data_IF_761969511423
#
_entry.id   IF_761969511423
#
_cell.length_a   1.000
_cell.length_b   1.000
_cell.length_c   1.000
_cell.angle_alpha   90.00
_cell.angle_beta   90.00
_cell.angle_gamma   90.00
#
_symmetry.space_group_name_H-M   'P 1'
#
loop_
_entity.id
_entity.type
_entity.pdbx_description
1 polymer ?
#
# COMPACT_ATOMS: atom_id res chain seq x y z
N UNK A 1 24.67 -8.75 56.14
CA UNK A 1 22.53 -8.69 57.25
C UNK A 1 21.84 -9.56 56.82
N UNK A 2 20.87 -10.04 57.77
CA UNK A 2 19.62 -10.68 56.86
C UNK A 2 18.65 -9.99 56.12
N UNK A 3 19.23 -8.67 55.95
CA UNK A 3 18.07 -7.18 55.11
C UNK A 3 19.25 -7.33 53.72
N UNK A 4 20.32 -7.52 54.15
CA UNK A 4 21.39 -7.39 52.95
C UNK A 4 21.24 -8.84 51.80
N UNK A 5 21.02 -9.62 52.20
CA UNK A 5 21.13 -11.40 51.69
C UNK A 5 19.13 -11.04 51.12
N UNK A 6 18.51 -10.93 51.66
CA UNK A 6 17.20 -10.83 50.95
C UNK A 6 16.77 -10.05 50.10
N UNK A 7 17.91 -8.84 49.86
CA UNK A 7 18.03 -7.78 48.89
C UNK A 7 19.01 -8.03 47.73
N UNK A 8 19.70 -9.44 47.82
CA UNK A 8 20.48 -9.59 47.06
C UNK A 8 19.40 -10.38 46.15
N UNK A 9 18.92 -11.62 46.91
CA UNK A 9 18.09 -12.63 46.45
C UNK A 9 16.56 -12.03 45.86
N UNK A 10 15.98 -11.27 46.30
CA UNK A 10 15.33 -10.78 45.49
C UNK A 10 15.54 -10.02 43.92
N UNK A 11 17.38 -9.05 44.16
CA UNK A 11 17.69 -8.57 42.54
C UNK A 11 17.78 -9.75 41.67
N UNK A 12 18.09 -10.80 42.06
CA UNK A 12 18.72 -12.06 41.84
C UNK A 12 17.42 -12.61 40.80
N UNK A 13 16.42 -12.60 41.49
CA UNK A 13 14.71 -13.30 41.42
C UNK A 13 13.92 -12.13 40.05
N UNK A 14 14.42 -11.29 40.21
CA UNK A 14 13.64 -10.24 39.43
C UNK A 14 14.13 -10.20 38.02
N UNK A 15 15.71 -10.47 38.43
CA UNK A 15 16.75 -10.60 36.77
C UNK A 15 16.47 -11.66 35.97
N UNK A 16 16.31 -12.63 36.69
CA UNK A 16 15.77 -14.03 36.53
C UNK A 16 14.66 -13.76 35.71
N UNK A 17 13.20 -13.77 36.13
CA UNK A 17 12.17 -12.93 35.62
C UNK A 17 12.20 -12.38 34.62
N UNK A 18 13.16 -11.44 34.76
CA UNK A 18 12.90 -10.70 33.43
C UNK A 18 13.77 -11.45 32.05
N UNK A 19 14.89 -12.31 32.57
CA UNK A 19 15.11 -12.95 31.49
C UNK A 19 14.22 -13.81 31.31
N UNK A 20 13.48 -14.58 31.41
CA UNK A 20 12.34 -15.23 31.23
C UNK A 20 11.33 -14.65 30.47
N UNK A 21 11.09 -13.39 30.54
CA UNK A 21 10.34 -12.78 29.93
C UNK A 21 10.88 -12.38 29.09
N UNK A 22 12.22 -11.89 28.61
CA UNK A 22 12.79 -11.42 27.45
C UNK A 22 12.81 -12.38 26.56
N UNK A 23 13.37 -13.54 26.72
CA UNK A 23 13.21 -14.93 26.45
C UNK A 23 11.98 -15.31 25.46
N UNK A 24 10.92 -15.39 26.27
CA UNK A 24 9.43 -15.42 25.92
C UNK A 24 9.15 -14.52 25.04
N UNK A 25 9.90 -13.60 25.19
CA UNK A 25 9.13 -12.23 23.87
C UNK A 25 9.55 -12.70 22.28
N UNK A 26 11.42 -12.67 23.32
CA UNK A 26 12.20 -13.05 21.80
C UNK A 26 11.72 -14.52 20.70
N UNK A 27 10.60 -15.35 21.95
CA UNK A 27 10.64 -16.84 21.11
C UNK A 27 9.16 -16.95 20.07
N UNK A 28 8.51 -15.44 20.50
CA UNK A 28 7.35 -14.63 20.04
C UNK A 28 7.55 -14.34 18.44
N UNK A 29 9.28 -14.42 17.92
CA UNK A 29 9.61 -13.61 16.69
C UNK A 29 10.25 -14.85 15.94
N UNK A 30 10.18 -15.16 14.53
CA UNK A 30 11.21 -16.04 13.54
C UNK A 30 12.59 -14.63 13.96
N UNK A 31 13.42 -15.69 13.92
CA UNK A 31 14.83 -15.54 14.47
C UNK A 31 15.56 -14.63 13.13
N UNK A 32 15.28 -14.20 12.00
CA UNK A 32 15.22 -13.62 11.08
C UNK A 32 16.23 -12.69 11.24
N UNK A 33 17.60 -12.44 10.88
CA UNK A 33 18.33 -11.25 11.42
C UNK A 33 17.75 -10.71 9.66
N UNK A 34 17.44 -9.20 9.65
CA UNK A 34 17.19 -8.36 8.34
C UNK A 34 18.53 -8.14 7.39
N UNK A 35 18.48 -8.20 6.50
CA UNK A 35 19.52 -8.36 5.52
C UNK A 35 19.17 -6.97 4.54
N UNK A 36 20.96 -6.13 5.11
CA UNK A 36 20.11 -4.93 3.95
C UNK A 36 21.20 -4.63 2.94
N UNK A 37 20.86 -4.74 1.82
CA UNK A 37 21.40 -4.12 0.71
C UNK A 37 20.95 -3.12 -0.18
N UNK A 38 22.41 -2.23 -0.72
CA UNK A 38 21.72 -1.13 -1.66
C UNK A 38 21.01 -1.07 -2.79
N UNK A 39 21.59 -2.53 -3.50
CA UNK A 39 20.76 -3.21 -4.45
C UNK A 39 20.36 -4.47 -4.18
N UNK A 40 18.94 -4.64 -3.42
CA UNK A 40 18.12 -5.46 -3.10
C UNK A 40 18.00 -6.36 -4.19
N UNK A 41 17.73 -6.10 -5.70
CA UNK A 41 17.42 -7.59 -6.50
C UNK A 41 18.65 -8.27 -6.73
N UNK A 42 19.35 -9.83 -6.22
CA UNK A 42 20.14 -10.50 -6.86
C UNK A 42 20.34 -10.73 -8.28
N UNK A 43 21.58 -11.30 -8.94
CA UNK A 43 21.84 -11.89 -10.15
C UNK A 43 20.90 -12.83 -10.09
N UNK A 44 20.16 -13.52 -9.65
CA UNK A 44 19.49 -15.22 -9.82
C UNK A 44 17.98 -14.27 -9.65
N UNK A 45 17.47 -13.45 -9.71
CA UNK A 45 16.40 -12.83 -9.89
C UNK A 45 15.53 -12.67 -8.74
N UNK A 46 16.32 -12.81 -7.38
CA UNK A 46 15.30 -12.68 -6.26
C UNK A 46 15.42 -10.96 -5.53
N UNK A 47 14.41 -11.20 -5.20
CA UNK A 47 14.81 -9.46 -4.38
C UNK A 47 14.75 -9.85 -2.61
N UNK A 48 15.51 -9.19 -2.18
CA UNK A 48 15.49 -9.31 -0.71
C UNK A 48 15.30 -8.09 -0.14
N UNK A 49 13.75 -8.10 0.81
CA UNK A 49 13.42 -7.51 2.02
C UNK A 49 13.49 -7.13 2.79
N UNK A 50 14.38 -6.00 3.82
CA UNK A 50 14.84 -5.98 5.09
C UNK A 50 13.73 -5.50 5.71
N UNK A 51 13.87 -5.52 7.25
CA UNK A 51 12.93 -5.16 7.91
C UNK A 51 12.13 -3.26 7.59
N UNK A 52 12.90 -2.57 6.93
CA UNK A 52 12.50 -1.28 6.16
C UNK A 52 11.00 -1.24 4.93
N UNK A 53 10.15 -1.91 5.40
CA UNK A 53 9.40 -2.81 4.96
C UNK A 53 7.99 -1.73 5.31
N UNK A 54 6.71 -1.43 4.59
CA UNK A 54 5.91 -0.94 4.93
C UNK A 54 4.98 -1.23 3.97
N UNK A 55 3.78 -2.13 4.66
CA UNK A 55 2.46 -2.57 3.91
C UNK A 55 1.75 -1.59 3.39
N UNK A 56 1.31 -1.85 1.95
CA UNK A 56 0.12 -0.75 1.25
C UNK A 56 -1.52 -1.98 1.13
N UNK A 57 -1.83 -2.44 2.17
CA UNK A 57 -2.84 -3.56 1.65
C UNK A 57 -4.02 -3.03 1.98
N UNK A 58 -5.42 -3.37 1.17
CA UNK A 58 -7.04 -2.75 1.24
C UNK A 58 -6.32 -1.49 0.67
N UNK A 59 -8.05 -0.69 1.01
CA UNK A 59 -8.17 0.80 0.55
C UNK A 59 -7.13 2.28 0.94
N UNK A 60 -6.71 3.03 -0.18
CA UNK A 60 -6.03 3.90 0.45
C UNK A 60 -6.95 5.27 0.73
N UNK A 61 -6.74 5.28 1.55
CA UNK A 61 -7.40 6.59 2.70
C UNK A 61 -6.95 7.42 3.64
N UNK A 62 -7.41 8.35 3.86
CA UNK A 62 -6.41 9.12 4.52
C UNK A 62 -5.39 8.35 5.45
N UNK A 63 -5.88 7.80 6.46
CA UNK A 63 -5.00 7.08 7.50
C UNK A 63 -4.49 6.32 6.92
N UNK A 64 -4.06 5.80 6.02
CA UNK A 64 -3.49 4.48 4.78
C UNK A 64 -2.19 5.66 4.70
N UNK A 65 -2.40 6.68 4.07
CA UNK A 65 -1.17 7.88 3.84
C UNK A 65 -0.49 8.09 4.99
N UNK A 66 -1.75 8.96 6.27
CA UNK A 66 -0.73 9.05 7.55
C UNK A 66 0.22 7.79 7.90
N UNK A 67 -0.14 7.10 8.12
CA UNK A 67 0.65 5.77 8.29
C UNK A 67 2.36 5.25 7.35
N UNK A 68 1.51 5.38 5.91
CA UNK A 68 2.63 5.16 4.99
C UNK A 68 3.61 6.48 4.94
N UNK A 69 3.96 7.56 5.21
CA UNK A 69 4.11 8.96 5.04
C UNK A 69 5.37 8.86 6.70
N UNK A 70 4.53 9.02 7.15
CA UNK A 70 5.72 8.94 8.66
C UNK A 70 6.31 7.73 8.74
N UNK A 71 6.50 6.84 8.02
CA UNK A 71 7.16 5.48 8.20
C UNK A 71 8.20 5.69 7.28
N UNK A 72 7.73 6.32 6.01
CA UNK A 72 8.75 6.74 4.62
C UNK A 72 9.58 8.01 5.63
N UNK A 73 9.28 8.52 6.61
CA UNK A 73 10.04 9.69 6.96
C UNK A 73 10.80 8.99 8.17
N UNK A 74 10.82 8.16 9.09
CA UNK A 74 10.94 7.55 10.05
C UNK A 74 12.39 6.26 8.94
N UNK A 75 11.84 5.61 8.15
CA UNK A 75 13.29 5.05 7.86
C UNK A 75 14.57 6.09 7.14
N UNK A 76 13.65 6.96 6.09
CA UNK A 76 14.83 8.20 5.12
C UNK A 76 15.65 8.79 6.22
N UNK A 77 14.83 8.99 7.98
CA UNK A 77 15.46 9.26 8.96
C UNK A 77 16.48 8.67 9.81
N UNK A 78 16.20 7.39 9.69
CA UNK A 78 17.66 6.13 9.60
C UNK A 78 18.60 6.26 9.19
N UNK A 79 18.13 6.19 7.93
CA UNK A 79 19.27 5.47 6.96
C UNK A 79 18.59 6.23 5.82
N UNK A 80 19.70 7.12 4.77
CA UNK A 80 19.25 7.79 3.54
C UNK A 80 19.71 6.86 2.75
N UNK A 81 20.60 5.88 2.65
CA UNK A 81 20.64 5.02 1.91
C UNK A 81 20.51 3.90 1.65
N UNK A 82 19.89 2.89 2.40
CA UNK A 82 19.05 1.54 2.46
C UNK A 82 17.70 1.78 1.78
N UNK A 83 17.32 0.94 0.65
CA UNK A 83 16.01 1.09 0.24
C UNK A 83 14.65 1.04 1.01
N UNK A 84 13.35 2.08 1.03
CA UNK A 84 12.47 1.27 2.18
C UNK A 84 11.69 0.59 0.93
N UNK A 85 10.93 -0.32 1.18
CA UNK A 85 10.08 -0.87 0.64
C UNK A 85 8.69 -0.94 0.75
N UNK A 86 7.96 -0.78 -0.14
CA UNK A 86 6.38 -0.42 -0.01
C UNK A 86 5.60 -1.77 -0.39
N UNK A 87 5.13 -2.71 0.19
CA UNK A 87 4.76 -4.26 -0.01
C UNK A 87 3.34 -4.14 -0.15
N UNK A 88 2.93 -4.17 -1.12
CA UNK A 88 1.47 -4.60 -1.97
C UNK A 88 1.41 -5.74 -1.92
N UNK A 89 0.22 -6.64 -0.99
CA UNK A 89 -0.23 -7.61 -1.62
C UNK A 89 -1.37 -7.77 -2.03
N UNK A 90 -2.45 -7.06 -1.73
CA UNK A 90 -3.90 -6.69 -2.49
C UNK A 90 -4.08 -5.15 -2.04
N UNK A 91 -4.52 -4.35 -2.63
CA UNK A 91 -5.10 -2.86 -2.83
C UNK A 91 -5.50 -2.78 -4.32
N UNK A 92 -6.79 -2.44 -4.17
CA UNK A 92 -7.39 -1.77 -4.81
C UNK A 92 -7.58 -0.11 -5.28
N UNK A 93 -6.88 0.09 -4.67
CA UNK A 93 -6.44 2.16 -5.13
C UNK A 93 -7.59 2.78 -3.67
N UNK A 94 -7.97 3.84 -4.14
CA UNK A 94 -8.92 4.67 -3.34
C UNK A 94 -8.85 5.97 -3.32
N UNK A 95 -8.50 7.02 -2.09
CA UNK A 95 -8.34 8.34 -2.50
C UNK A 95 -7.32 9.04 -3.09
N UNK A 96 -7.44 9.52 -4.15
CA UNK A 96 -6.39 10.43 -4.53
C UNK A 96 -5.79 11.32 -4.02
N UNK A 97 -6.32 12.15 -3.44
CA UNK A 97 -5.47 13.31 -2.31
C UNK A 97 -4.25 12.28 -1.10
N UNK A 98 -5.12 10.99 -0.78
CA UNK A 98 -4.03 10.28 0.41
C UNK A 98 -3.12 9.58 -0.93
N UNK A 99 -3.48 9.10 -1.93
CA UNK A 99 -2.28 8.80 -2.74
C UNK A 99 -1.19 9.58 -3.59
N UNK A 100 -1.48 10.75 -3.75
CA UNK A 100 -0.55 11.97 -4.21
C UNK A 100 -0.02 12.01 -3.19
N UNK A 101 -0.19 11.98 -1.50
CA UNK A 101 0.41 12.61 -0.34
C UNK A 101 1.65 10.91 -0.09
N UNK A 102 1.35 9.81 -0.60
CA UNK A 102 2.47 9.26 -0.32
C UNK A 102 3.32 8.91 -1.64
N UNK A 103 2.52 9.38 -3.06
CA UNK A 103 3.72 9.67 -4.10
C UNK A 103 4.54 11.15 -3.85
N UNK A 104 4.13 11.57 -3.22
CA UNK A 104 5.12 12.76 -2.86
C UNK A 104 5.80 12.58 -1.51
N UNK A 105 5.79 11.73 -0.55
CA UNK A 105 7.01 11.24 -0.02
C UNK A 105 7.29 10.48 -0.17
N UNK A 106 7.06 9.30 -0.87
CA UNK A 106 7.92 8.77 -2.37
C UNK A 106 9.42 9.67 -2.77
N UNK A 107 8.56 10.93 -3.95
CA UNK A 107 9.58 11.86 -4.41
C UNK A 107 10.49 12.53 -3.36
N UNK A 108 9.97 12.89 -2.22
CA UNK A 108 10.63 13.59 -1.13
C UNK A 108 12.13 12.30 -0.51
N UNK A 109 11.86 11.68 -0.36
CA UNK A 109 12.31 10.51 0.09
C UNK A 109 13.91 10.75 -0.29
N UNK A 110 14.85 10.99 0.44
CA UNK A 110 16.31 11.01 -0.22
C UNK A 110 16.85 9.44 -0.01
N UNK A 111 16.71 8.03 0.68
CA UNK A 111 16.59 7.14 0.44
C UNK A 111 15.82 6.50 -0.52
N UNK A 112 16.11 5.19 -1.02
CA UNK A 112 15.41 4.87 -2.22
C UNK A 112 14.12 3.79 -1.85
N UNK A 113 12.84 4.78 -2.76
CA UNK A 113 11.84 3.83 -2.59
C UNK A 113 11.30 2.36 -3.58
N UNK A 114 11.06 1.53 -3.11
CA UNK A 114 10.89 0.33 -3.98
C UNK A 114 9.53 -0.07 -3.85
N UNK A 115 8.71 -0.17 -4.49
CA UNK A 115 7.62 -0.76 -4.31
C UNK A 115 7.22 -2.23 -5.34
N UNK A 116 6.70 -2.63 -4.39
CA UNK A 116 6.82 -4.35 -4.43
C UNK A 116 5.55 -4.89 -4.48
N UNK A 117 5.21 -5.06 -5.40
CA UNK A 117 3.42 -6.21 -5.91
C UNK A 117 3.41 -7.28 -5.83
N UNK A 118 2.92 -8.06 -4.67
CA UNK A 118 3.16 -9.70 -4.91
C UNK A 118 1.45 -10.23 -5.44
N UNK A 119 0.43 -9.73 -5.23
CA UNK A 119 -0.62 -9.91 -5.94
C UNK A 119 -1.53 -9.48 -6.84
N UNK A 120 -1.59 -8.00 -6.53
CA UNK A 120 -2.67 -6.98 -6.59
C UNK A 120 -2.89 -5.61 -6.70
N UNK A 121 -2.78 -5.10 -7.77
CA UNK A 121 -2.05 -3.29 -7.52
C UNK A 121 -3.52 -2.84 -8.46
N UNK A 122 -4.27 -2.11 -8.37
CA UNK A 122 -4.93 -1.75 -8.78
C UNK A 122 -5.40 -0.06 -8.45
N UNK A 123 -5.59 0.85 -9.91
CA UNK A 123 -5.78 2.32 -9.82
C UNK A 123 -5.36 3.49 -9.21
N UNK A 124 -4.87 3.54 -8.08
CA UNK A 124 -4.45 4.49 -7.38
C UNK A 124 -3.18 3.67 -6.87
N UNK A 125 -3.03 2.47 -6.59
CA UNK A 125 -2.50 1.80 -5.81
C UNK A 125 -1.33 1.31 -7.62
N UNK A 126 -1.80 1.03 -8.42
CA UNK A 126 -1.24 0.71 -9.75
C UNK A 126 -0.58 1.74 -10.28
N UNK A 127 -1.27 3.39 -9.72
CA UNK A 127 -0.15 4.48 -10.04
C UNK A 127 0.76 4.79 -9.56
N UNK A 128 0.80 4.50 -7.80
CA UNK A 128 1.80 4.34 -7.41
C UNK A 128 3.27 3.18 -7.16
N UNK A 129 2.62 2.16 -7.92
CA UNK A 129 3.80 0.96 -8.55
C UNK A 129 4.35 1.77 -9.90
N UNK A 130 3.48 2.40 -10.97
CA UNK A 130 3.53 2.80 -12.34
C UNK A 130 4.62 3.92 -11.98
N UNK A 131 4.77 4.87 -11.07
CA UNK A 131 5.14 5.96 -10.84
C UNK A 131 6.76 6.09 -10.03
N UNK A 132 6.68 4.82 -9.18
CA UNK A 132 7.64 4.42 -8.06
C UNK A 132 9.28 4.25 -9.18
N UNK A 133 10.23 5.16 -9.02
CA UNK A 133 11.55 4.87 -9.21
C UNK A 133 11.87 3.45 -9.58
N UNK A 134 11.84 2.57 -8.72
CA UNK A 134 11.92 1.02 -8.73
C UNK A 134 11.12 0.38 -8.09
N UNK A 135 10.24 -0.55 -9.03
CA UNK A 135 8.91 -1.57 -8.35
C UNK A 135 9.60 -2.64 -9.16
N UNK A 136 8.95 -3.94 -8.34
CA UNK A 136 8.47 -4.77 -8.46
C UNK A 136 7.84 -5.73 -8.42
N UNK A 137 7.37 -7.19 -9.15
CA UNK A 137 6.50 -8.19 -9.21
C UNK A 137 6.28 -9.68 -9.58
N UNK A 138 5.75 -10.34 -8.97
CA UNK A 138 5.59 -11.39 -9.52
C UNK A 138 5.00 -11.49 -10.82
N UNK A 139 5.43 -12.56 -11.57
CA UNK A 139 5.30 -12.83 -12.90
C UNK A 139 3.75 -12.94 -12.94
N UNK A 140 2.92 -13.42 -11.71
CA UNK A 140 1.38 -13.56 -11.89
C UNK A 140 0.82 -12.51 -10.70
N UNK A 141 1.26 -11.67 -10.61
CA UNK A 141 0.99 -10.42 -9.84
C UNK A 141 0.06 -9.72 -11.31
N UNK A 142 -1.20 -8.97 -11.14
CA UNK A 142 -1.93 -8.31 -11.31
C UNK A 142 -1.99 -7.32 -11.42
N UNK A 143 -1.71 -6.26 -12.19
CA UNK A 143 -1.75 -4.94 -11.63
C UNK A 143 -2.97 -3.80 -13.24
N UNK A 144 -3.51 -3.45 -12.77
CA UNK A 144 -4.76 -2.59 -13.43
C UNK A 144 -5.01 -1.29 -13.29
N UNK A 145 -4.72 -0.54 -14.64
CA UNK A 145 -5.25 0.79 -14.94
C UNK A 145 -6.83 0.45 -15.31
N UNK A 146 -7.70 2.06 -15.12
CA UNK A 146 -8.48 1.82 -15.11
C UNK A 146 -8.65 3.89 -15.58
N UNK A 147 -9.60 4.13 -16.37
CA UNK A 147 -9.80 5.50 -15.86
C UNK A 147 -10.69 6.11 -15.05
N UNK A 148 -10.54 7.33 -14.37
CA UNK A 148 -11.14 7.83 -13.44
C UNK A 148 -12.73 7.37 -13.50
N UNK A 149 -13.34 7.07 -12.41
CA UNK A 149 -14.88 7.12 -12.42
C UNK A 149 -15.52 7.39 -11.27
N UNK A 150 -16.60 8.21 -11.12
CA UNK A 150 -17.46 8.34 -10.45
C UNK A 150 -18.73 7.67 -10.13
N UNK A 151 -18.73 7.42 -8.62
CA UNK A 151 -20.27 6.45 -8.50
C UNK A 151 -21.14 7.92 -7.65
N UNK A 152 -22.18 8.00 -8.38
CA UNK A 152 -23.11 9.00 -7.78
C UNK A 152 -24.53 8.15 -7.44
N UNK A 153 -24.68 7.47 -6.58
CA UNK A 153 -26.12 6.79 -5.50
C UNK A 153 -26.66 7.82 -4.73
N UNK A 154 -27.90 7.74 -5.08
CA UNK A 154 -28.85 8.66 -4.33
C UNK A 154 -28.58 10.45 -4.24
N UNK A 155 -27.63 10.78 -5.45
CA UNK A 155 -27.48 12.32 -4.91
C UNK A 155 -28.22 12.62 -6.30
N UNK A 156 -28.64 13.61 -6.25
CA UNK A 156 -29.44 15.05 -6.89
C UNK A 156 -28.34 16.07 -7.23
N UNK A 157 -28.13 15.72 -8.95
CA UNK A 157 -27.10 17.07 -9.22
C UNK A 157 -27.91 17.59 -10.45
N UNK A 158 -27.62 19.09 -10.05
CA UNK A 158 -28.23 19.57 -11.50
C UNK A 158 -26.93 20.05 -11.88
N UNK A 159 -27.43 20.60 -13.42
CA UNK A 159 -26.56 21.00 -14.88
C UNK A 159 -24.88 21.48 -14.10
N UNK A 160 -24.84 22.51 -13.31
CA UNK A 160 -23.98 22.94 -12.97
C UNK A 160 -22.94 21.81 -12.07
N UNK A 161 -23.72 21.53 -11.26
CA UNK A 161 -23.00 20.13 -9.88
C UNK A 161 -22.29 19.11 -10.91
N UNK A 162 -22.96 18.34 -12.03
CA UNK A 162 -22.34 17.86 -12.88
C UNK A 162 -21.42 18.14 -14.20
N UNK A 163 -21.29 19.55 -14.62
CA UNK A 163 -20.15 20.01 -14.72
C UNK A 163 -19.24 20.46 -14.25
N UNK A 164 -19.26 20.79 -12.42
CA UNK A 164 -17.76 20.79 -11.67
C UNK A 164 -17.70 19.71 -11.69
N UNK A 165 -18.39 18.83 -11.00
CA UNK A 165 -17.56 17.01 -10.97
C UNK A 165 -17.30 16.48 -12.15
N UNK A 166 -17.59 17.16 -13.70
CA UNK A 166 -16.61 16.73 -14.60
C UNK A 166 -15.09 17.37 -14.80
N UNK A 167 -15.57 18.32 -14.32
CA UNK A 167 -14.04 19.33 -14.86
C UNK A 167 -13.12 18.96 -13.58
N UNK A 168 -13.88 18.56 -12.17
CA UNK A 168 -12.99 18.19 -11.05
C UNK A 168 -11.95 16.72 -11.79
N UNK A 169 -12.88 15.83 -12.01
CA UNK A 169 -12.50 14.30 -12.52
C UNK A 169 -11.59 14.69 -13.28
N UNK A 170 -11.96 15.38 -14.19
CA UNK A 170 -10.82 16.16 -15.68
C UNK A 170 -9.39 16.01 -14.70
N UNK A 171 -9.24 17.36 -14.39
CA UNK A 171 -8.36 17.44 -13.80
C UNK A 171 -7.14 16.43 -12.94
N UNK A 172 -7.78 15.95 -11.87
CA UNK A 172 -7.04 14.58 -11.29
C UNK A 172 -6.77 13.44 -12.28
N UNK A 173 -7.80 13.11 -13.32
CA UNK A 173 -7.09 12.47 -14.25
C UNK A 173 -6.22 12.73 -14.61
N UNK A 174 -6.10 13.99 -15.34
CA UNK A 174 -4.97 14.28 -16.25
C UNK A 174 -3.41 14.16 -15.39
N UNK A 175 -3.53 14.53 -13.75
CA UNK A 175 -2.65 14.56 -12.96
C UNK A 175 -2.34 12.58 -12.53
N UNK A 176 -2.95 12.42 -12.83
CA UNK A 176 -2.59 10.54 -12.96
C UNK A 176 -2.39 10.21 -14.24
N UNK A 177 -2.83 10.25 -15.13
CA UNK A 177 -2.56 9.53 -16.33
C UNK A 177 -2.00 9.91 -16.56
N UNK A 178 -1.00 11.34 -17.13
CA UNK A 178 -0.31 11.92 -18.07
C UNK A 178 1.17 11.87 -17.32
N UNK A 179 1.17 11.39 -16.18
CA UNK A 179 3.22 10.60 -15.80
C UNK A 179 2.39 9.50 -16.19
N UNK A 180 1.85 8.79 -16.14
CA UNK A 180 1.35 7.03 -16.43
C UNK A 180 1.98 6.67 -17.79
N UNK A 181 1.24 7.56 -18.44
CA UNK A 181 1.21 7.64 -19.64
C UNK A 181 2.85 8.08 -20.90
N UNK A 182 3.12 9.57 -20.06
CA UNK A 182 4.59 9.45 -20.45
C UNK A 182 5.65 8.58 -19.83
N UNK A 183 5.52 7.90 -19.09
CA UNK A 183 6.42 6.84 -18.21
C UNK A 183 6.11 5.18 -19.67
N UNK A 184 5.24 5.53 -20.31
CA UNK A 184 4.81 3.89 -21.05
C UNK A 184 5.11 4.86 -22.59
N UNK A 185 5.57 6.07 -22.31
CA UNK A 185 5.69 6.59 -24.36
C UNK A 185 4.65 6.51 -25.75
N UNK A 186 3.60 7.17 -24.52
CA UNK A 186 2.23 7.41 -25.09
C UNK A 186 1.60 8.75 -24.59
N UNK A 187 0.61 8.72 -25.52
CA UNK A 187 -0.49 9.69 -25.05
C UNK A 187 -1.42 9.05 -24.06
N UNK A 188 -1.77 10.71 -23.73
CA UNK A 188 -2.79 10.07 -22.39
C UNK A 188 -4.21 9.89 -22.91
N UNK A 189 -4.55 10.31 -24.22
CA UNK A 189 -5.93 9.59 -25.25
C UNK A 189 -5.48 7.86 -25.99
N UNK A 190 -4.10 8.10 -26.39
CA UNK A 190 -3.97 6.75 -26.50
C UNK A 190 -4.17 5.47 -25.60
N UNK A 191 -3.48 5.98 -24.20
CA UNK A 191 -3.84 5.49 -23.04
C UNK A 191 -5.10 5.35 -22.36
N UNK A 192 -6.22 6.16 -22.74
CA UNK A 192 -7.60 5.82 -22.32
C UNK A 192 -8.14 4.76 -23.41
N UNK A 193 -7.67 4.89 -24.75
CA UNK A 193 -7.91 4.15 -26.15
C UNK A 193 -7.77 2.95 -25.62
N UNK A 194 -6.50 2.70 -25.27
CA UNK A 194 -5.92 0.93 -24.98
C UNK A 194 -6.84 0.32 -23.55
N UNK A 195 -7.18 1.20 -22.56
CA UNK A 195 -8.02 0.75 -21.41
C UNK A 195 -9.54 0.27 -22.19
N UNK A 196 -10.28 0.98 -23.15
CA UNK A 196 -11.25 0.73 -23.29
C UNK A 196 -11.36 -0.57 -24.70
N UNK A 197 -10.07 -0.50 -25.25
CA UNK A 197 -9.70 -1.75 -26.24
C UNK A 197 -9.92 -3.29 -25.85
N UNK A 198 -9.58 -3.15 -23.88
CA UNK A 198 -9.06 -4.37 -23.14
C UNK A 198 -10.63 -4.96 -22.36
N UNK A 199 -11.20 -3.69 -22.25
CA UNK A 199 -12.65 -4.00 -21.68
C UNK A 199 -13.72 -2.63 -22.06
N UNK A 200 -15.09 -3.05 -21.67
CA UNK A 200 -16.27 -1.80 -21.98
C UNK A 200 -16.00 -0.86 -20.77
N UNK A 201 -15.55 -1.37 -19.60
CA UNK A 201 -15.59 -0.65 -18.51
C UNK A 201 -14.09 -0.12 -18.85
N UNK A 202 -13.46 -0.07 -19.52
CA UNK A 202 -12.09 0.89 -19.52
C UNK A 202 -10.90 0.03 -17.93
N UNK A 203 -11.18 -1.27 -17.77
CA UNK A 203 -10.05 -1.43 -16.80
C UNK A 203 -9.17 -2.53 -17.94
N UNK A 204 -7.81 -1.90 -17.79
CA UNK A 204 -7.23 -2.81 -18.19
C UNK A 204 -5.89 -3.47 -17.25
N UNK A 205 -6.20 -4.65 -17.41
CA UNK A 205 -5.40 -5.28 -16.54
C UNK A 205 -4.26 -6.34 -17.20
N UNK A 206 -3.07 -6.36 -16.57
CA UNK A 206 -1.91 -7.15 -17.13
C UNK A 206 -1.08 -7.86 -16.56
N UNK A 207 -0.92 -9.27 -16.19
CA UNK A 207 -0.35 -10.24 -15.30
C UNK A 207 1.41 -9.41 -15.55
N UNK A 208 2.38 -9.58 -14.60
CA UNK A 208 3.74 -8.74 -14.35
C UNK A 208 4.34 -9.08 -15.61
N UNK A 209 4.86 -9.79 -16.32
CA UNK A 209 5.62 -9.44 -17.38
C UNK A 209 4.66 -8.67 -18.56
N UNK A 210 3.43 -8.71 -18.62
CA UNK A 210 2.93 -7.64 -19.43
C UNK A 210 3.17 -5.82 -19.15
N UNK A 211 2.53 -6.10 -17.38
CA UNK A 211 3.16 -4.94 -16.80
C UNK A 211 4.32 -4.21 -17.20
N UNK A 212 5.33 -5.26 -17.16
CA UNK A 212 6.33 -4.88 -17.18
C UNK A 212 7.00 -4.26 -18.63
N UNK A 213 6.80 -4.37 -19.64
CA UNK A 213 6.57 -4.56 -21.10
C UNK A 213 5.81 -3.18 -21.27
N UNK A 214 5.14 -3.05 -20.82
CA UNK A 214 4.15 -1.59 -20.60
C UNK A 214 4.60 -0.86 -19.94
N UNK A 215 6.07 -0.96 -19.40
CA UNK A 215 6.40 -0.10 -18.02
C UNK A 215 5.55 0.29 -17.16
N UNK A 216 4.73 -0.36 -16.41
CA UNK A 216 4.09 -0.20 -15.39
C UNK A 216 5.02 -0.59 -14.31
N UNK A 217 5.88 -1.26 -14.18
CA UNK A 217 6.84 -2.36 -12.73
C UNK A 217 8.13 -2.37 -13.79
N UNK A 218 8.87 -1.92 -13.35
CA UNK A 218 10.66 -1.72 -13.84
C UNK A 218 10.88 -3.28 -13.83
N UNK A 219 10.77 -4.12 -12.70
CA UNK A 219 11.75 -5.73 -12.48
C UNK A 219 10.06 -6.72 -12.48
N UNK A 220 10.73 -8.01 -12.82
CA UNK A 220 10.29 -8.84 -12.66
C UNK A 220 10.76 -9.71 -12.41
N UNK A 221 10.89 -10.12 -11.07
CA UNK A 221 11.79 -11.58 -9.58
C UNK A 221 10.92 -12.99 -9.56
N UNK A 222 11.69 -13.67 -9.63
CA UNK A 222 11.80 -14.93 -9.43
C UNK A 222 11.40 -15.40 -8.03
N UNK A 223 11.39 -14.89 -6.97
CA UNK A 223 11.09 -14.61 -5.77
C UNK A 223 11.25 -13.45 -5.24
N UNK A 224 10.73 -13.45 -3.85
CA UNK A 224 10.83 -12.42 -2.71
C UNK A 224 11.59 -13.10 -1.34
N UNK A 225 12.68 -12.97 -1.22
CA UNK A 225 13.20 -13.14 0.97
C UNK A 225 13.07 -12.14 1.59
N UNK A 226 12.10 -12.82 2.61
CA UNK A 226 11.73 -11.92 3.57
C UNK A 226 12.66 -11.45 4.49
N UNK A 227 13.57 -11.09 5.25
CA UNK A 227 14.68 -11.01 6.02
C UNK A 227 13.77 -10.15 6.76
N UNK A 228 12.87 -9.40 7.00
CA UNK A 228 12.12 -8.56 8.14
C UNK A 228 12.16 -9.88 9.57
N UNK A 229 12.37 -8.96 10.74
CA UNK A 229 11.78 -9.78 11.93
C UNK A 229 9.93 -9.79 11.92
N UNK A 230 9.83 -11.56 11.82
CA UNK A 230 8.12 -11.29 11.87
C UNK A 230 7.89 -12.04 13.33
N UNK A 231 6.54 -11.53 13.28
CA UNK A 231 5.90 -11.96 14.75
C UNK A 231 5.32 -13.27 14.64
N UNK A 232 5.20 -13.84 14.96
CA UNK A 232 4.83 -15.19 15.05
C UNK A 232 2.91 -14.98 15.29
N UNK A 233 2.50 -16.01 14.10
CA UNK A 233 0.95 -15.26 13.61
C UNK A 233 0.14 -15.64 14.72
N UNK A 234 0.51 -16.75 15.35
CA UNK A 234 -0.10 -17.01 16.20
C UNK A 234 0.33 -16.59 17.92
N UNK A 235 0.88 -16.11 17.92
CA UNK A 235 1.76 -15.54 19.23
C UNK A 235 0.40 -14.31 19.75
N UNK A 236 -0.37 -14.66 20.74
CA UNK A 236 -0.97 -14.22 21.50
C UNK A 236 -0.92 -12.26 21.15
N UNK A 237 -2.18 -11.51 20.11
CA UNK A 237 -1.45 -10.31 20.42
C UNK A 237 -2.46 -9.19 21.58
N UNK A 238 -1.09 -8.88 22.18
CA UNK A 238 -1.92 -7.32 22.93
C UNK A 238 -2.92 -6.99 22.56
N UNK A 239 -4.07 -6.59 23.36
CA UNK A 239 -5.50 -5.74 22.94
C UNK A 239 -4.69 -4.31 22.13
N UNK A 240 -5.28 -4.49 20.72
CA UNK A 240 -5.22 -3.36 20.22
C UNK A 240 -5.41 -2.55 20.71
N UNK A 241 -5.13 -1.06 21.20
CA UNK A 241 -6.18 0.13 21.25
C UNK A 241 -6.80 0.04 19.75
N UNK A 242 -8.29 0.21 19.73
CA UNK A 242 -9.30 0.17 18.86
C UNK A 242 -8.69 1.53 17.93
N UNK A 243 -8.13 0.69 16.69
CA UNK A 243 -7.89 1.63 15.52
C UNK A 243 -9.37 1.69 15.15
N UNK A 244 -9.92 3.08 15.44
CA UNK A 244 -10.97 3.39 15.27
C UNK A 244 -10.65 3.72 13.10
N UNK A 245 -11.18 2.34 12.44
CA UNK A 245 -10.58 2.07 11.52
C UNK A 245 -12.08 3.43 10.96
N UNK A 246 -12.06 4.10 10.34
CA UNK A 246 -13.79 4.48 9.85
C UNK A 246 -14.06 4.04 8.72
N UNK A 247 -14.05 2.71 8.65
CA UNK A 247 -14.90 1.51 7.42
C UNK A 247 -15.69 0.51 8.80
N UNK A 248 -16.60 0.52 8.20
CA UNK A 248 -17.63 -0.19 8.64
C UNK A 248 -18.21 -1.14 8.00
N UNK A 249 -18.05 -2.34 8.34
CA UNK A 249 -18.95 -3.71 7.19
C UNK A 249 -20.55 -3.58 7.62
N UNK A 250 -21.60 -3.75 6.73
CA UNK A 250 -22.65 -3.61 7.21
C UNK A 250 -23.12 -5.07 6.36
N UNK A 251 -24.69 -4.98 6.38
CA UNK A 251 -24.94 -6.15 5.55
C UNK A 251 -26.27 -5.06 4.69
N UNK A 252 -26.29 -5.51 3.45
CA UNK A 252 -27.47 -4.60 2.69
C UNK A 252 -28.92 -5.92 2.76
N UNK A 253 -30.17 -5.65 2.60
CA UNK A 253 -31.44 -5.87 2.03
C UNK A 253 -31.53 -7.70 1.57
N UNK A 254 -30.46 -7.51 0.81
CA UNK A 254 -30.46 -8.66 -0.13
C UNK A 254 -29.44 -9.64 0.73
N UNK A 255 -28.95 -9.45 2.19
CA UNK A 255 -27.80 -9.88 2.76
C UNK A 255 -26.08 -10.28 2.18
N UNK A 256 -26.29 -9.19 1.22
CA UNK A 256 -24.82 -9.07 0.77
C UNK A 256 -23.95 -8.30 1.56
N UNK A 257 -22.89 -8.38 2.00
CA UNK A 257 -22.17 -7.79 2.77
C UNK A 257 -21.57 -6.51 1.89
N UNK A 258 -21.27 -5.29 2.63
CA UNK A 258 -20.94 -4.61 2.03
C UNK A 258 -19.96 -3.38 2.92
N UNK A 259 -18.68 -2.45 2.87
CA UNK A 259 -18.31 -1.45 3.70
C UNK A 259 -18.69 -0.57 3.11
N UNK A 260 -18.96 0.70 4.02
CA UNK A 260 -19.20 2.04 4.02
C UNK A 260 -17.53 2.81 4.21
N UNK A 261 -17.24 3.37 3.16
CA UNK A 261 -16.50 4.56 2.92
C UNK A 261 -16.17 5.33 3.72
N UNK A 262 -14.77 5.84 4.62
CA UNK A 262 -14.95 6.72 4.89
C UNK A 262 -15.19 8.27 4.17
N UNK A 263 -16.05 9.37 4.69
CA UNK A 263 -15.54 10.54 4.15
C UNK A 263 -14.65 11.48 3.64
N UNK A 264 -14.58 11.66 2.51
CA UNK A 264 -13.35 12.39 1.68
C UNK A 264 -13.30 14.26 2.32
N UNK A 265 -12.62 14.57 2.00
CA UNK A 265 -12.52 16.15 1.62
C UNK A 265 -13.53 16.29 0.24
N UNK A 266 -14.38 17.54 0.37
CA UNK A 266 -15.00 18.07 -0.39
C UNK A 266 -14.75 18.11 -1.90
N UNK A 267 -13.14 18.22 -2.42
CA UNK A 267 -12.92 18.06 -3.28
C UNK A 267 -11.63 16.91 -3.95
N UNK A 268 -11.46 15.83 -2.86
CA UNK A 268 -11.17 14.79 -3.32
C UNK A 268 -11.86 13.89 -3.87
N UNK A 269 -11.51 12.88 -4.52
CA UNK A 269 -12.26 11.64 -4.89
C UNK A 269 -12.15 10.05 -5.02
N UNK A 270 -12.45 8.96 -4.96
CA UNK A 270 -12.08 7.62 -4.87
C UNK A 270 -11.55 7.17 -6.37
N UNK A 271 -10.32 6.84 -6.59
CA UNK A 271 -9.52 5.89 -7.71
C UNK A 271 -9.68 4.85 -7.11
N UNK A 272 -10.86 3.85 -7.49
CA UNK A 272 -10.45 2.57 -6.54
C UNK A 272 -11.31 1.91 -7.50
N UNK A 273 -11.15 0.65 -8.10
CA UNK A 273 -11.28 -0.26 -8.69
C UNK A 273 -12.59 -1.29 -7.61
N UNK A 274 -13.75 -1.12 -8.05
CA UNK A 274 -15.11 -1.74 -6.85
C UNK A 274 -16.18 -1.94 -8.01
N UNK A 275 -15.61 -3.28 -9.01
CA UNK A 275 -16.34 -3.65 -9.99
C UNK A 275 -17.94 -4.83 -9.27
N UNK A 276 -17.65 -5.07 -8.16
CA UNK A 276 -18.97 -5.91 -7.51
C UNK A 276 -19.73 -4.68 -6.37
N UNK A 277 -19.90 -3.58 -6.47
CA UNK A 277 -19.65 -2.40 -5.91
C UNK A 277 -19.89 -2.66 -4.14
N UNK A 278 -19.30 -3.54 -3.51
CA UNK A 278 -18.49 -3.69 -1.77
C UNK A 278 -18.50 -2.41 -1.03
N UNK A 279 -17.51 -1.45 -2.08
CA UNK A 279 -17.17 -0.03 -0.91
C UNK A 279 -18.26 0.62 -1.96
N UNK A 280 -19.02 1.24 -0.57
CA UNK A 280 -20.09 2.16 -0.87
C UNK A 280 -20.01 3.33 0.20
N UNK A 281 -20.77 4.69 -0.70
CA UNK A 281 -20.38 6.26 -0.25
C UNK A 281 -21.47 5.97 1.50
N UNK A 282 -21.41 6.63 2.49
CA UNK A 282 -22.61 6.89 3.05
C UNK A 282 -23.25 8.11 2.93
#
# INVERSE_FOLDING_TARGET
>A
SLQTEAMIETTRLQNEINRIDTLDKRGRYADAQPVYLENPLREDGVLVISDRRIALNGMIVPATADNICSRIDYWNNKDKKLPIFIVIDDCPGGSVMAGYRILKSMEASEAPIHVVVKSFAASMAACITTLAKESYCYPNSLILHHQIASQITFAKLNLTQQKELHEESTRWWERLATPVARKMGITTDEFIKQMYSKSSGGDWSEFGDNAHALKWVNHVVKGIEETSLTRDPDAPTAPKAPVVTAMEEAIDPEGKPFMYLPRLNPRDLYFLYNPDGYYRMR
#
